data_IF_002851101491
#
_entry.id   IF_002851101491
#
_cell.length_a   1.000
_cell.length_b   1.000
_cell.length_c   1.000
_cell.angle_alpha   90.00
_cell.angle_beta   90.00
_cell.angle_gamma   90.00
#
_symmetry.space_group_name_H-M   'P 1'
#
loop_
_entity.id
_entity.type
_entity.pdbx_description
1 polymer ?
#
# COMPACT_ATOMS: atom_id res chain seq x y z
N UNK A 1 -11.06 -9.19 -22.81
CA UNK A 1 -11.31 -8.01 -21.79
C UNK A 1 -11.40 -8.36 -20.55
N UNK A 2 -10.72 -7.61 -19.70
CA UNK A 2 -9.97 -6.94 -19.69
C UNK A 2 -9.11 -6.69 -17.78
N UNK A 3 -9.00 -7.25 -17.47
CA UNK A 3 -9.12 -7.29 -16.09
C UNK A 3 -6.87 -6.96 -15.55
N UNK A 4 -6.27 -7.77 -16.59
CA UNK A 4 -5.16 -6.42 -15.98
C UNK A 4 -4.67 -4.99 -15.90
N UNK A 5 -5.78 -4.23 -16.97
CA UNK A 5 -6.00 -2.75 -17.73
C UNK A 5 -5.90 -1.87 -15.97
N UNK A 6 -6.83 -2.40 -15.02
CA UNK A 6 -6.82 -1.65 -13.50
C UNK A 6 -5.50 -1.85 -12.30
N UNK A 7 -4.93 -2.70 -12.41
CA UNK A 7 -3.94 -3.16 -12.04
C UNK A 7 -2.63 -2.22 -12.33
N UNK A 8 -2.47 -2.11 -13.70
CA UNK A 8 -1.13 -0.62 -14.40
C UNK A 8 -1.70 0.76 -14.00
N UNK A 9 -2.54 1.14 -13.86
CA UNK A 9 -3.02 2.36 -13.89
C UNK A 9 -3.06 2.62 -12.60
N UNK A 10 -2.43 1.87 -11.81
CA UNK A 10 -2.08 2.39 -10.27
C UNK A 10 -0.59 2.87 -10.01
N UNK A 11 0.09 2.70 -10.84
CA UNK A 11 1.95 2.72 -10.96
C UNK A 11 2.11 4.04 -11.75
N UNK A 12 1.73 4.64 -12.67
CA UNK A 12 2.08 5.86 -13.37
C UNK A 12 1.89 7.49 -12.45
N UNK A 13 1.31 7.32 -11.20
CA UNK A 13 0.41 8.56 -10.70
C UNK A 13 1.69 9.47 -9.81
N UNK A 14 2.73 8.97 -9.36
CA UNK A 14 3.57 10.05 -8.69
C UNK A 14 4.71 10.09 -9.11
N UNK A 15 5.27 11.05 -9.32
CA UNK A 15 6.83 11.91 -9.49
C UNK A 15 7.69 11.52 -8.80
N UNK A 16 9.30 11.46 -10.06
CA UNK A 16 10.12 10.49 -9.46
C UNK A 16 10.97 10.84 -8.55
N UNK A 17 10.55 12.20 -7.90
CA UNK A 17 10.99 12.42 -6.56
C UNK A 17 10.61 11.85 -5.35
N UNK A 18 9.37 11.14 -4.87
CA UNK A 18 8.65 10.31 -4.15
C UNK A 18 8.62 8.79 -4.55
N UNK A 19 9.09 8.60 -5.50
CA UNK A 19 9.26 6.96 -5.46
C UNK A 19 9.97 6.00 -4.99
N UNK A 20 11.14 6.30 -4.19
CA UNK A 20 12.03 5.50 -3.60
C UNK A 20 10.86 5.31 -2.47
N UNK A 21 10.17 6.36 -1.83
CA UNK A 21 9.60 5.46 -0.38
C UNK A 21 8.40 4.80 -0.55
N UNK A 22 7.59 4.73 -1.41
CA UNK A 22 6.38 4.19 -2.33
C UNK A 22 7.30 2.77 -2.76
N UNK A 23 8.17 2.71 -3.44
CA UNK A 23 9.19 1.40 -3.97
C UNK A 23 9.23 0.56 -2.76
N UNK A 24 9.94 1.44 -1.67
CA UNK A 24 10.46 1.03 -0.73
C UNK A 24 9.21 0.00 0.45
N UNK A 25 8.44 0.51 0.54
CA UNK A 25 6.94 0.14 1.40
C UNK A 25 6.47 -1.08 0.53
N UNK A 26 6.55 -0.64 -0.80
CA UNK A 26 5.93 -1.86 -1.83
C UNK A 26 6.97 -3.20 -1.46
N UNK A 27 8.19 -3.17 -1.62
CA UNK A 27 9.38 -4.11 -1.24
C UNK A 27 9.14 -4.32 0.04
N UNK A 28 9.20 -3.53 0.98
CA UNK A 28 8.45 -4.54 2.56
C UNK A 28 7.72 -5.19 2.41
N UNK A 29 6.43 -4.80 1.72
CA UNK A 29 5.21 -5.53 1.99
C UNK A 29 5.22 -6.28 1.31
N UNK A 30 6.00 -6.49 0.34
CA UNK A 30 5.93 -7.96 -0.61
C UNK A 30 6.78 -9.18 0.06
N UNK A 31 7.98 -8.48 0.95
CA UNK A 31 8.52 -9.56 1.71
C UNK A 31 7.67 -9.55 2.91
N UNK A 32 7.00 -8.87 3.22
CA UNK A 32 6.07 -9.80 4.52
C UNK A 32 4.62 -10.56 3.82
N UNK A 33 3.89 -10.07 2.90
CA UNK A 33 2.96 -10.90 1.97
C UNK A 33 3.84 -11.98 1.36
N UNK A 34 4.94 -12.19 0.90
CA UNK A 34 5.52 -13.94 0.59
C UNK A 34 5.75 -14.93 1.88
N UNK A 35 5.86 -14.32 3.10
CA UNK A 35 5.63 -14.80 4.53
C UNK A 35 4.42 -15.61 5.17
N UNK A 36 3.26 -15.12 4.31
CA UNK A 36 1.84 -15.59 4.57
C UNK A 36 1.34 -16.68 3.86
N UNK A 37 1.06 -17.93 4.72
CA UNK A 37 0.72 -18.81 3.93
C UNK A 37 -1.38 -18.99 4.01
N UNK A 38 -2.15 -18.34 4.97
CA UNK A 38 -3.40 -18.34 4.83
C UNK A 38 -4.36 -16.87 4.89
N UNK A 39 -3.46 -16.35 3.99
CA UNK A 39 -3.74 -15.03 3.42
C UNK A 39 -5.03 -15.31 1.91
N UNK A 40 -5.70 -14.42 2.18
CA UNK A 40 -7.08 -14.56 0.74
C UNK A 40 -6.26 -12.91 0.11
N UNK A 41 -6.40 -11.92 0.88
CA UNK A 41 -5.87 -11.19 -0.04
C UNK A 41 -5.49 -9.68 1.03
N UNK A 42 -4.88 -8.97 0.11
CA UNK A 42 -4.08 -8.28 0.94
C UNK A 42 -3.51 -6.69 0.40
N UNK A 43 -3.90 -5.78 0.95
CA UNK A 43 -3.15 -4.17 0.50
C UNK A 43 -2.58 -3.54 1.21
N UNK A 44 -0.94 -3.28 0.27
CA UNK A 44 -0.35 -2.43 1.00
C UNK A 44 -0.67 -1.06 0.63
N UNK A 45 -0.65 -0.34 1.80
CA UNK A 45 -0.83 1.04 2.26
C UNK A 45 0.35 2.17 2.47
N UNK A 46 -0.14 3.42 2.32
CA UNK A 46 0.48 4.79 3.36
C UNK A 46 -0.65 5.01 4.27
N UNK A 47 -0.51 4.67 5.28
CA UNK A 47 -1.42 4.86 6.30
C UNK A 47 -0.80 6.44 6.57
N UNK A 48 -2.15 7.53 6.92
CA UNK A 48 -1.75 9.04 7.85
C UNK A 48 -1.40 9.12 9.15
N UNK A 49 -0.71 9.42 9.99
CA UNK A 49 -0.74 9.75 11.22
C UNK A 49 -0.20 11.30 10.90
N UNK A 50 -0.94 12.42 11.42
CA UNK A 50 -0.46 13.74 11.26
C UNK A 50 0.09 13.92 10.53
N UNK A 51 0.94 14.97 10.05
CA UNK A 51 1.48 15.15 8.79
C UNK A 51 2.62 14.29 8.07
N UNK A 52 2.28 13.25 8.57
CA UNK A 52 3.38 11.96 7.55
C UNK A 52 2.71 10.36 7.38
N UNK A 53 2.98 9.96 6.46
CA UNK A 53 2.34 8.62 5.61
C UNK A 53 3.75 7.55 6.57
N UNK A 54 2.60 6.24 6.81
CA UNK A 54 4.23 5.27 7.11
C UNK A 54 3.24 3.98 6.21
N UNK A 55 4.45 3.08 5.95
CA UNK A 55 4.08 1.63 5.76
C UNK A 55 3.07 0.98 5.77
N UNK A 56 2.16 -0.03 5.66
CA UNK A 56 1.37 -0.94 6.11
C UNK A 56 1.04 -1.72 5.21
N UNK A 57 1.00 -2.94 5.58
CA UNK A 57 0.10 -4.36 4.93
C UNK A 57 -0.96 -4.75 5.74
N UNK A 58 -2.29 -4.26 5.01
CA UNK A 58 -3.58 -5.20 5.49
C UNK A 58 -3.97 -6.10 4.75
N UNK A 59 -4.11 -7.16 5.18
CA UNK A 59 -3.89 -8.57 5.12
C UNK A 59 -5.78 -9.20 5.74
N UNK A 60 -6.51 -10.06 5.09
CA UNK A 60 -7.90 -10.84 4.74
C UNK A 60 -7.12 -12.09 4.86
N UNK A 61 -7.32 -13.04 6.01
CA UNK A 61 -6.86 -14.49 6.18
C UNK A 61 -8.16 -14.74 5.16
N UNK A 62 -7.90 -16.61 5.30
CA UNK A 62 -8.63 -17.44 4.63
C UNK A 62 -9.75 -17.61 5.69
N UNK A 63 -10.01 -17.51 7.14
CA UNK A 63 -11.17 -17.32 8.21
C UNK A 63 -11.87 -16.31 7.82
N UNK A 64 -11.68 -15.00 7.49
CA UNK A 64 -11.96 -14.00 7.63
C UNK A 64 -12.04 -13.06 8.59
N UNK A 65 -10.65 -13.68 8.97
CA UNK A 65 -10.06 -12.41 10.04
C UNK A 65 -8.99 -11.20 9.12
N UNK A 66 -9.53 -10.00 9.71
CA UNK A 66 -8.47 -9.21 9.53
C UNK A 66 -7.72 -9.04 9.76
N UNK A 67 -5.86 -8.45 9.29
CA UNK A 67 -4.69 -8.30 10.25
C UNK A 67 -3.68 -6.89 9.62
N UNK A 68 -3.45 -6.30 10.69
CA UNK A 68 -2.58 -4.70 9.53
C UNK A 68 -0.97 -5.40 10.07
N UNK A 69 -0.05 -5.31 9.62
CA UNK A 69 1.35 -4.91 9.68
C UNK A 69 2.26 -3.51 9.55
N UNK A 70 2.55 -3.28 10.73
CA UNK A 70 2.94 -1.65 10.34
C UNK A 70 4.89 -2.11 10.65
N UNK A 71 5.52 -1.42 9.87
CA UNK A 71 7.20 -1.63 10.30
C UNK A 71 7.72 -0.51 11.21
N UNK A 72 8.11 -1.20 12.24
CA UNK A 72 8.73 -0.61 13.71
C UNK A 72 9.84 0.79 13.08
N UNK A 73 10.57 0.20 12.24
CA UNK A 73 11.79 0.80 12.00
C UNK A 73 11.42 1.79 11.13
N UNK A 74 9.68 2.16 10.48
CA UNK A 74 9.72 3.12 9.80
C UNK A 74 9.54 4.77 10.16
N UNK A 75 10.36 5.29 9.84
CA UNK A 75 10.59 7.10 10.36
C UNK A 75 9.33 7.69 9.12
N UNK A 76 8.20 7.32 8.64
CA UNK A 76 7.43 7.95 7.74
C UNK A 76 8.29 8.86 7.04
N UNK A 77 7.24 9.38 5.74
CA UNK A 77 7.15 10.37 4.94
C UNK A 77 6.31 11.26 5.09
N UNK A 78 6.71 12.96 5.04
CA UNK A 78 5.96 13.84 5.05
C UNK A 78 5.34 13.27 3.92
N UNK A 79 3.78 14.15 4.07
CA UNK A 79 2.87 13.91 2.76
C UNK A 79 3.13 15.08 2.00
N UNK A 80 3.51 15.98 2.37
CA UNK A 80 4.15 17.36 1.26
C UNK A 80 4.98 16.62 0.12
N UNK A 81 6.23 15.70 1.03
CA UNK A 81 7.38 14.96 -0.04
C UNK A 81 6.61 13.75 -1.04
N UNK A 82 5.63 13.73 -0.66
CA UNK A 82 4.81 12.93 -1.49
C UNK A 82 4.69 13.10 -2.72
N UNK A 83 4.61 13.32 -3.95
CA UNK A 83 4.32 13.66 -5.40
C UNK A 83 2.69 13.46 -5.88
N UNK A 84 1.81 13.51 -4.52
CA UNK A 84 0.76 12.70 -4.36
C UNK A 84 -0.71 13.45 -5.75
N UNK A 85 -1.17 13.05 -5.97
CA UNK A 85 -2.18 13.65 -7.39
C UNK A 85 -3.27 14.09 -6.05
N UNK A 86 -3.85 15.44 -6.68
CA UNK A 86 -5.16 15.63 -5.83
C UNK A 86 -6.16 14.94 -5.25
N UNK A 87 -6.45 14.05 -6.19
CA UNK A 87 -7.46 13.07 -5.90
C UNK A 87 -7.28 11.74 -4.87
N UNK A 88 -6.10 11.44 -4.84
CA UNK A 88 -5.11 10.12 -4.03
C UNK A 88 -4.99 11.03 -3.01
N UNK A 89 -4.76 12.46 -3.05
CA UNK A 89 -4.37 13.49 -1.48
C UNK A 89 -6.53 13.23 -0.81
N UNK A 90 -7.34 13.30 -1.85
CA UNK A 90 -8.52 13.57 -0.78
C UNK A 90 -8.84 12.03 -0.68
N UNK A 91 -8.68 10.90 -1.34
CA UNK A 91 -8.57 9.35 -0.56
C UNK A 91 -7.74 9.48 0.44
N UNK A 92 -6.79 9.45 0.67
CA UNK A 92 -5.90 9.71 1.87
C UNK A 92 -6.34 10.68 3.24
N UNK A 93 -7.16 11.74 2.68
CA UNK A 93 -8.05 12.53 3.70
C UNK A 93 -8.99 11.75 4.31
N UNK A 94 -9.78 11.01 3.10
CA UNK A 94 -11.25 10.51 3.70
C UNK A 94 -11.09 9.36 4.36
N UNK A 95 -10.13 8.52 4.06
CA UNK A 95 -9.75 7.01 4.30
C UNK A 95 -9.00 6.98 5.09
N UNK A 96 -7.67 7.90 5.58
CA UNK A 96 -6.58 7.79 6.13
C UNK A 96 -5.81 7.06 5.84
N UNK A 97 -5.96 6.37 4.58
CA UNK A 97 -4.74 6.06 4.09
C UNK A 97 -4.63 5.50 2.47
N UNK A 98 -3.79 5.54 1.66
CA UNK A 98 -4.14 5.29 0.34
C UNK A 98 -3.11 3.85 -0.06
N UNK A 99 -4.14 2.74 -0.67
CA UNK A 99 -3.80 1.46 -1.57
C UNK A 99 -2.35 2.15 -2.54
N UNK A 100 -1.49 1.28 -2.04
CA UNK A 100 -0.04 0.95 -3.17
C UNK A 100 0.26 -0.25 -4.13
N UNK A 101 -0.52 -1.23 -3.75
CA UNK A 101 -0.82 -2.50 -4.25
C UNK A 101 -1.43 -3.12 -3.65
N UNK A 102 -2.13 -4.08 -4.44
CA UNK A 102 -3.09 -5.32 -3.92
C UNK A 102 -2.23 -6.31 -3.93
N UNK A 103 -2.60 -7.56 -2.92
CA UNK A 103 -2.48 -9.09 -2.92
C UNK A 103 -3.62 -9.61 -3.27
N UNK A 104 -3.22 -10.48 -4.38
CA UNK A 104 -4.41 -11.63 -4.06
C UNK A 104 -3.53 -12.75 -4.11
N UNK A 105 -4.90 -14.25 -4.05
CA UNK A 105 -3.92 -15.18 -3.35
C UNK A 105 -3.71 -16.00 -4.58
N UNK A 106 -2.38 -15.99 -4.96
CA UNK A 106 -2.09 -17.17 -6.18
C UNK A 106 -2.51 -18.31 -6.33
N UNK A 107 -3.27 -18.40 -6.67
CA UNK A 107 -4.07 -20.02 -6.95
C UNK A 107 -2.71 -20.79 -7.30
N UNK A 108 -2.63 -21.62 -6.98
CA UNK A 108 -1.58 -22.53 -6.98
C UNK A 108 -1.95 -23.75 -8.16
#
# INVERSE_FOLDING_TARGET
MGLLSDILGFIEDLSNGSSYYKENSIEWCDKAWRRMRNAECGEARLYQVGDKVYRQLYVVFDDGIEGYLTDTNDRGCNIESLSIKRERRKELERFGHIIIKKYLLQIR
#
